data_IF_231024273283
#
_entry.id   IF_231024273283
#
_cell.length_a   1.000
_cell.length_b   1.000
_cell.length_c   1.000
_cell.angle_alpha   90.00
_cell.angle_beta   90.00
_cell.angle_gamma   90.00
#
_symmetry.space_group_name_H-M   'P 1'
#
loop_
_entity.id
_entity.type
_entity.pdbx_description
1 polymer ?
#
# COMPACT_ATOMS: atom_id res chain seq x y z
N UNK A 1 -3.66 5.86 37.61
CA UNK A 1 -3.63 5.04 36.56
C UNK A 1 -4.22 5.50 35.33
N UNK A 2 -3.45 6.42 34.40
CA UNK A 2 -4.46 6.48 32.96
C UNK A 2 -3.84 7.59 32.18
N UNK A 3 -2.62 6.95 31.42
CA UNK A 3 -1.67 7.18 30.79
C UNK A 3 -2.44 7.73 29.56
N UNK A 4 -3.03 9.07 29.39
CA UNK A 4 -3.23 9.90 28.14
C UNK A 4 -1.81 9.90 27.08
N UNK A 5 -2.09 8.92 26.85
CA UNK A 5 -0.86 8.57 25.70
C UNK A 5 -1.15 9.16 24.57
N UNK A 6 -0.93 10.15 24.27
CA UNK A 6 0.09 10.64 23.11
C UNK A 6 -1.31 11.05 21.83
N UNK A 7 -1.97 12.44 22.03
CA UNK A 7 -2.66 12.85 20.86
C UNK A 7 -1.09 13.77 19.91
N UNK A 8 -1.08 12.78 18.83
CA UNK A 8 0.19 13.50 18.34
C UNK A 8 -0.74 14.22 16.83
N UNK A 9 -0.43 15.10 17.70
CA UNK A 9 0.00 16.55 16.21
C UNK A 9 0.34 16.17 15.17
N UNK A 10 0.26 16.39 14.22
CA UNK A 10 0.70 16.54 12.98
C UNK A 10 -0.56 17.27 11.71
N UNK A 11 -0.59 18.85 12.05
CA UNK A 11 -1.19 19.59 11.40
C UNK A 11 0.62 20.17 10.59
N UNK A 12 1.32 19.28 9.21
CA UNK A 12 1.60 20.02 8.68
C UNK A 12 3.62 19.00 8.53
N UNK A 13 2.90 17.54 8.85
CA UNK A 13 4.08 16.98 9.28
C UNK A 13 4.31 15.71 7.65
N UNK A 14 5.24 15.40 7.22
CA UNK A 14 5.25 14.72 6.01
C UNK A 14 5.22 13.14 6.30
N UNK A 15 4.48 12.51 5.83
CA UNK A 15 3.88 11.20 6.83
C UNK A 15 5.06 10.35 6.67
N UNK A 16 5.93 9.66 7.41
CA UNK A 16 6.99 9.35 7.56
C UNK A 16 6.67 7.70 6.61
N UNK A 17 7.02 7.36 5.01
CA UNK A 17 6.85 6.46 4.62
C UNK A 17 8.31 5.50 4.40
N UNK A 18 7.62 4.08 4.60
CA UNK A 18 8.94 3.23 4.28
C UNK A 18 8.86 2.89 3.12
N UNK A 19 10.27 2.80 2.55
CA UNK A 19 10.16 2.10 0.75
C UNK A 19 10.90 0.36 1.24
N UNK A 20 10.16 -0.29 0.39
CA UNK A 20 11.11 -1.60 -0.05
C UNK A 20 11.55 -1.30 -1.17
N UNK A 21 12.36 -1.90 -1.57
CA UNK A 21 13.18 -2.44 -3.36
C UNK A 21 12.76 -3.92 -3.91
N UNK A 22 12.69 -4.05 -4.78
CA UNK A 22 11.75 -5.84 -5.88
C UNK A 22 12.32 -5.65 -7.36
N UNK A 23 12.70 -7.13 -7.14
CA UNK A 23 13.26 -7.17 -8.61
C UNK A 23 12.00 -7.86 -9.29
N UNK A 24 11.09 -7.10 -10.55
CA UNK A 24 10.61 -8.14 -11.10
C UNK A 24 10.93 -7.94 -12.63
N UNK A 25 10.22 -8.87 -13.33
CA UNK A 25 10.65 -9.14 -14.80
C UNK A 25 10.17 -8.20 -15.76
N UNK A 26 11.12 -7.92 -16.84
CA UNK A 26 10.51 -6.76 -17.59
C UNK A 26 8.97 -6.50 -18.36
N UNK A 27 8.36 -8.33 -18.19
CA UNK A 27 7.01 -8.10 -18.64
C UNK A 27 6.16 -7.20 -17.66
N UNK A 28 6.45 -7.90 -16.61
CA UNK A 28 5.47 -7.80 -15.26
C UNK A 28 6.12 -5.60 -15.76
N UNK A 29 6.69 -5.68 -15.77
CA UNK A 29 7.06 -3.88 -15.52
C UNK A 29 6.51 -2.97 -16.86
N UNK A 30 6.73 -3.44 -17.57
CA UNK A 30 5.86 -2.75 -18.64
C UNK A 30 3.81 -3.12 -19.13
N UNK A 31 3.94 -4.26 -18.33
CA UNK A 31 2.07 -4.54 -18.05
C UNK A 31 1.66 -3.40 -16.54
N UNK A 32 2.89 -3.16 -15.43
CA UNK A 32 2.48 -2.27 -14.63
C UNK A 32 2.59 -0.71 -15.19
N UNK A 33 3.45 -0.67 -15.93
CA UNK A 33 3.00 1.10 -16.29
C UNK A 33 2.51 1.40 -17.19
N UNK A 34 1.66 0.31 -18.63
CA UNK A 34 0.75 0.36 -19.39
C UNK A 34 -0.62 0.26 -18.40
N UNK A 35 -0.76 -0.02 -17.72
CA UNK A 35 -2.06 -0.05 -16.37
C UNK A 35 -2.03 0.97 -15.56
N UNK A 36 -1.05 2.36 -15.44
CA UNK A 36 -0.84 3.27 -15.09
C UNK A 36 -1.13 4.64 -15.70
N UNK A 37 -0.90 4.13 -16.98
CA UNK A 37 -1.16 5.24 -18.16
C UNK A 37 -2.62 4.97 -18.71
N UNK A 38 -3.16 3.88 -18.02
CA UNK A 38 -4.31 3.69 -19.11
C UNK A 38 -5.26 4.17 -17.69
N UNK A 39 -4.70 4.17 -16.34
CA UNK A 39 -5.40 4.88 -15.33
C UNK A 39 -5.43 6.27 -14.95
N UNK A 40 -4.26 6.96 -15.83
CA UNK A 40 -4.41 8.16 -15.62
C UNK A 40 -3.41 8.43 -14.02
N UNK A 41 -2.83 7.60 -13.92
CA UNK A 41 -1.80 7.86 -12.22
C UNK A 41 -0.50 7.45 -12.40
N UNK A 42 0.41 7.82 -11.74
CA UNK A 42 1.96 7.21 -11.43
C UNK A 42 1.72 5.43 -11.28
N UNK A 43 2.95 5.14 -11.75
CA UNK A 43 3.53 3.92 -11.52
C UNK A 43 3.56 3.54 -10.01
N UNK A 44 3.85 4.08 -9.06
CA UNK A 44 3.92 3.85 -7.57
C UNK A 44 2.86 4.10 -7.00
N UNK A 45 1.91 5.09 -7.16
CA UNK A 45 0.50 4.98 -6.95
C UNK A 45 -0.17 3.48 -6.99
N UNK A 46 0.02 3.41 -8.71
CA UNK A 46 -0.72 1.99 -8.46
C UNK A 46 -0.33 0.37 -7.75
N UNK A 47 0.75 0.55 -7.86
CA UNK A 47 1.80 -0.42 -6.85
C UNK A 47 1.28 -0.55 -5.75
N UNK A 48 1.64 0.92 -5.12
CA UNK A 48 0.76 1.15 -3.47
C UNK A 48 -0.65 0.29 -3.61
N UNK A 49 -1.77 0.89 -4.33
CA UNK A 49 -2.85 0.21 -4.66
C UNK A 49 -3.09 -1.04 -4.40
N UNK A 50 -2.08 -1.49 -5.51
CA UNK A 50 -2.39 -3.06 -5.54
C UNK A 50 -2.46 -3.83 -4.47
N UNK A 51 -0.94 -3.85 -4.13
CA UNK A 51 -0.36 -4.01 -2.41
C UNK A 51 -1.56 -4.20 -1.58
N UNK A 52 -2.20 -2.87 -1.38
CA UNK A 52 -3.12 -2.44 -0.15
C UNK A 52 -4.04 -3.35 -0.54
N UNK A 53 -4.41 -3.46 -1.75
CA UNK A 53 -5.66 -4.44 -2.32
C UNK A 53 -5.58 -5.66 -1.48
N UNK A 54 -4.17 -6.50 -1.73
CA UNK A 54 -3.55 -7.62 -1.35
C UNK A 54 -3.85 -8.31 0.04
N UNK A 55 -3.16 -7.30 0.64
CA UNK A 55 -3.14 -7.01 2.41
C UNK A 55 -4.62 -7.38 2.57
N UNK A 56 -5.71 -6.28 2.18
CA UNK A 56 -7.02 -6.47 2.67
C UNK A 56 -7.27 -7.75 1.98
N UNK A 57 -7.22 -8.60 1.11
CA UNK A 57 -8.16 -9.74 0.60
C UNK A 57 -7.33 -10.91 1.21
N UNK A 58 -5.93 -10.85 1.96
CA UNK A 58 -5.15 -11.45 2.45
C UNK A 58 -6.02 -11.88 4.29
N UNK A 59 -6.02 -10.42 4.69
CA UNK A 59 -6.57 -10.77 6.15
C UNK A 59 -8.50 -10.63 5.90
N UNK A 60 -8.80 -11.13 4.92
CA UNK A 60 -10.54 -11.47 4.88
C UNK A 60 -10.41 -12.89 4.89
N UNK A 61 -9.89 -13.50 3.79
CA UNK A 61 -9.25 -14.82 4.03
C UNK A 61 -8.93 -15.45 5.19
N UNK A 62 -8.40 -14.52 6.19
CA UNK A 62 -8.01 -15.20 7.57
C UNK A 62 -9.23 -14.99 8.54
N UNK A 63 -9.78 -13.58 8.64
CA UNK A 63 -10.95 -13.91 9.08
C UNK A 63 -12.14 -14.95 8.88
N UNK A 64 -12.33 -15.30 7.69
CA UNK A 64 -13.53 -16.21 7.29
C UNK A 64 -12.71 -17.63 7.25
N UNK A 65 -11.76 -18.02 8.54
CA UNK A 65 -11.49 -19.61 8.33
C UNK A 65 -11.78 -19.32 10.02
N UNK A 66 -12.07 -18.74 11.27
CA UNK A 66 -11.91 -18.82 12.15
C UNK A 66 -13.35 -19.18 12.97
N UNK A 67 -14.33 -19.41 11.67
CA UNK A 67 -15.86 -19.51 12.66
C UNK A 67 -16.21 -20.97 12.20
#
# INVERSE_FOLDING_TARGET
MLSVSKMQKDVGGKRKLEQISAYITPELKTKLEQWAEDEARSLSSLVVYLLQKAVKEKDKQQSDHTT
#
